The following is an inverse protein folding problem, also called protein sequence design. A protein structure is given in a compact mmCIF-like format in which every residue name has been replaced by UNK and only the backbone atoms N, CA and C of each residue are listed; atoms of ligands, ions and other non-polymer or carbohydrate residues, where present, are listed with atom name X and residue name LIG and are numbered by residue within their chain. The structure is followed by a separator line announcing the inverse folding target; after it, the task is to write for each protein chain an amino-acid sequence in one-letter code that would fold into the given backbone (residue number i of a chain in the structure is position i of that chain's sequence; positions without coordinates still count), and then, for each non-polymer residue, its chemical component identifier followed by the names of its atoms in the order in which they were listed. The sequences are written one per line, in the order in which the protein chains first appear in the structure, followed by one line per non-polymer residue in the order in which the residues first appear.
data_IF_303221631516
#
_entry.id   IF_303221631516
#
_cell.length_a   1.000
_cell.length_b   1.000
_cell.length_c   1.000
_cell.angle_alpha   90.00
_cell.angle_beta   90.00
_cell.angle_gamma   90.00
#
_symmetry.space_group_name_H-M   'P 1'
#
loop_
_entity.id
_entity.type
_entity.pdbx_description
1 polymer ?
#
# COMPACT_ATOMS: atom_id res chain seq x y z
N UNK A 1 17.91 -12.71 0.81
CA UNK A 1 18.40 -12.78 -0.49
C UNK A 1 17.71 -11.67 -1.10
N UNK A 2 17.89 -11.11 -1.97
CA UNK A 2 17.75 -9.70 -2.74
C UNK A 2 16.68 -10.68 -4.25
N UNK A 3 15.34 -10.25 -4.33
CA UNK A 3 14.55 -11.02 -5.79
C UNK A 3 14.72 -9.48 -6.15
N UNK A 4 15.39 -9.79 -7.80
CA UNK A 4 15.08 -9.14 -8.23
C UNK A 4 14.15 -9.12 -9.39
N UNK A 5 13.01 -8.12 -9.25
CA UNK A 5 12.06 -8.40 -10.11
C UNK A 5 12.19 -7.49 -11.31
N UNK A 6 12.31 -8.52 -12.22
CA UNK A 6 12.98 -7.91 -13.71
C UNK A 6 11.38 -7.64 -14.45
N UNK A 7 11.67 -6.06 -15.04
CA UNK A 7 10.95 -5.90 -15.70
C UNK A 7 10.22 -6.37 -16.91
N UNK A 8 8.84 -6.88 -16.95
CA UNK A 8 8.40 -6.85 -17.94
C UNK A 8 7.56 -6.29 -18.86
N UNK A 9 8.10 -5.80 -19.61
CA UNK A 9 7.38 -4.80 -20.99
C UNK A 9 6.08 -4.49 -21.40
N UNK A 10 5.22 -3.39 -21.00
CA UNK A 10 4.31 -3.25 -21.49
C UNK A 10 3.86 -4.15 -22.95
N UNK A 11 2.47 -4.89 -22.28
CA UNK A 11 1.75 -5.79 -23.11
C UNK A 11 1.17 -6.88 -22.23
N UNK A 12 -0.36 -6.58 -21.82
CA UNK A 12 -0.98 -7.85 -21.52
C UNK A 12 -2.19 -6.92 -20.47
N UNK A 13 -3.60 -7.00 -20.59
CA UNK A 13 -4.88 -7.08 -19.95
C UNK A 13 -4.71 -8.48 -19.26
N UNK A 14 -4.39 -9.73 -19.75
CA UNK A 14 -4.07 -11.29 -19.87
C UNK A 14 -3.92 -11.59 -18.52
N UNK A 15 -2.69 -10.98 -17.76
CA UNK A 15 -2.57 -11.58 -16.52
C UNK A 15 -3.28 -10.75 -15.03
N UNK A 16 -4.22 -11.79 -14.51
CA UNK A 16 -4.49 -11.44 -12.88
C UNK A 16 -3.24 -11.84 -12.14
N UNK A 17 -2.92 -11.62 -11.17
CA UNK A 17 -1.94 -11.50 -9.86
C UNK A 17 -2.70 -11.31 -8.85
N UNK A 18 -2.94 -12.02 -8.20
CA UNK A 18 -3.99 -11.89 -6.26
C UNK A 18 -2.79 -11.85 -5.83
N UNK A 19 -2.92 -11.39 -4.51
CA UNK A 19 -1.82 -11.21 -3.45
C UNK A 19 -2.46 -11.64 -2.15
N UNK A 20 -2.46 -12.35 -1.08
CA UNK A 20 -2.93 -12.48 -0.34
C UNK A 20 -1.73 -13.07 1.04
N UNK A 21 -2.26 -12.16 2.42
CA UNK A 21 -1.10 -12.21 3.41
C UNK A 21 -2.78 -12.77 4.41
N UNK A 22 -2.00 -14.10 4.83
CA UNK A 22 -2.51 -14.74 6.21
C UNK A 22 -1.67 -15.24 7.51
N UNK A 23 -2.07 -14.81 8.41
CA UNK A 23 -1.87 -15.65 9.63
C UNK A 23 -2.18 -16.78 9.89
N UNK A 24 -1.15 -17.90 9.62
CA UNK A 24 -1.62 -19.42 9.88
C UNK A 24 -1.21 -19.84 11.37
N UNK A 25 -2.42 -20.20 11.85
CA UNK A 25 -2.16 -20.56 13.19
C UNK A 25 -2.07 -22.23 13.36
N UNK A 26 -1.47 -22.42 14.88
CA UNK A 26 -1.33 -23.57 14.75
C UNK A 26 -2.57 -24.29 15.74
N UNK A 27 -3.80 -25.38 14.99
CA UNK A 27 -4.73 -25.95 16.05
C UNK A 27 -4.07 -26.74 17.13
N UNK A 28 -5.06 -27.77 17.37
CA UNK A 28 -4.21 -28.77 18.32
C UNK A 28 -3.39 -30.42 17.53
N UNK A 29 -3.40 -30.04 16.24
CA UNK A 29 -2.43 -30.89 15.18
C UNK A 29 -1.16 -30.06 15.04
N UNK A 30 0.25 -31.01 15.34
CA UNK A 30 1.20 -30.50 15.11
C UNK A 30 1.75 -30.21 13.40
N UNK A 31 0.24 -30.36 12.39
CA UNK A 31 0.78 -29.75 11.21
C UNK A 31 0.11 -28.67 10.41
N UNK A 32 0.66 -27.57 10.16
CA UNK A 32 0.18 -26.57 9.41
C UNK A 32 -0.02 -26.80 8.09
N UNK A 33 -1.43 -27.39 7.91
CA UNK A 33 -1.62 -27.38 6.52
C UNK A 33 -2.64 -26.11 5.75
N UNK A 34 -1.39 -25.90 4.48
CA UNK A 34 -2.55 -24.57 3.79
C UNK A 34 -3.38 -25.57 2.68
N UNK A 35 -4.44 -25.25 2.82
CA UNK A 35 -5.11 -26.08 1.70
C UNK A 35 -5.62 -24.59 0.86
N UNK A 36 -5.74 -24.94 -0.64
CA UNK A 36 -6.26 -24.25 -1.62
C UNK A 36 -7.33 -24.99 -2.32
N UNK A 37 -8.28 -24.49 -1.89
CA UNK A 37 -9.55 -25.09 -2.64
C UNK A 37 -10.37 -24.57 -4.15
N UNK A 38 -10.10 -24.96 -5.29
CA UNK A 38 -11.25 -24.33 -6.52
C UNK A 38 -12.52 -24.73 -6.43
N UNK A 39 -13.50 -24.09 -6.27
CA UNK A 39 -14.90 -24.48 -6.01
C UNK A 39 -15.59 -23.87 -7.89
N UNK A 40 -15.24 -24.55 -8.82
CA UNK A 40 -15.95 -23.80 -9.83
C UNK A 40 -17.47 -23.79 -9.87
N UNK A 41 -18.69 -22.68 -10.43
CA UNK A 41 -20.10 -22.78 -10.20
C UNK A 41 -20.32 -23.94 -11.65
N UNK A 42 -21.47 -24.54 -11.42
CA UNK A 42 -22.11 -25.15 -12.24
C UNK A 42 -21.32 -24.84 -13.96
N UNK A 43 -21.36 -26.09 -14.51
CA UNK A 43 -20.91 -25.93 -15.52
C UNK A 43 -20.21 -25.04 -16.40
N UNK A 44 -18.74 -24.94 -15.59
CA UNK A 44 -17.99 -23.83 -15.81
C UNK A 44 -16.39 -24.55 -15.48
N UNK A 45 -15.31 -23.83 -15.21
CA UNK A 45 -13.69 -24.30 -14.90
C UNK A 45 -13.14 -23.26 -14.35
N UNK A 46 -12.48 -23.60 -13.36
CA UNK A 46 -11.19 -22.87 -12.63
C UNK A 46 -9.79 -23.41 -12.83
N UNK A 47 -8.98 -22.56 -13.19
CA UNK A 47 -7.74 -22.64 -13.28
C UNK A 47 -7.08 -21.54 -12.76
N UNK A 48 -5.40 -22.21 -12.67
CA UNK A 48 -4.64 -21.62 -12.01
C UNK A 48 -3.54 -21.76 -12.52
N UNK A 49 -2.80 -20.67 -13.17
CA UNK A 49 -1.48 -20.20 -13.74
C UNK A 49 0.07 -20.83 -12.71
N UNK A 50 -0.34 -20.41 -11.82
CA UNK A 50 1.29 -20.31 -10.32
C UNK A 50 0.65 -19.90 -9.66
N UNK A 51 1.34 -20.56 -8.46
CA UNK A 51 0.98 -20.27 -7.31
C UNK A 51 2.36 -19.89 -6.72
N UNK A 52 2.57 -18.84 -5.30
CA UNK A 52 4.23 -18.53 -5.40
C UNK A 52 3.48 -18.52 -3.36
N UNK A 53 3.97 -18.99 -2.47
CA UNK A 53 3.59 -19.14 -1.19
C UNK A 53 5.14 -18.98 -0.38
N UNK A 54 5.38 -17.44 0.03
CA UNK A 54 5.93 -16.79 0.87
C UNK A 54 5.72 -16.65 2.37
N UNK A 55 6.78 -17.09 3.47
CA UNK A 55 7.00 -17.15 4.44
C UNK A 55 7.20 -15.25 4.28
N UNK A 56 6.17 -14.86 5.61
CA UNK A 56 6.64 -13.32 5.89
C UNK A 56 7.17 -13.33 7.51
N UNK A 57 7.63 -12.31 7.73
CA UNK A 57 8.21 -12.27 9.34
C UNK A 57 7.13 -11.72 9.91
N UNK A 58 6.50 -12.22 11.19
CA UNK A 58 5.64 -11.48 12.38
C UNK A 58 6.24 -10.01 12.62
N UNK A 59 4.99 -9.28 12.60
CA UNK A 59 4.75 -7.85 13.20
C UNK A 59 4.98 -7.04 11.85
N UNK A 60 5.19 -6.83 10.40
CA UNK A 60 5.02 -6.31 9.72
C UNK A 60 3.55 -6.04 9.81
N UNK A 61 2.08 -6.44 10.20
CA UNK A 61 1.37 -5.91 10.05
C UNK A 61 0.65 -5.89 11.54
N UNK A 62 -0.31 -4.58 11.44
CA UNK A 62 -0.62 -3.97 12.75
C UNK A 62 -1.73 -5.72 13.12
N UNK A 63 -1.32 -5.99 14.37
CA UNK A 63 -2.01 -7.07 15.41
C UNK A 63 -3.28 -6.36 15.91
N UNK A 64 -2.92 -4.83 16.33
CA UNK A 64 -3.76 -4.58 17.55
C UNK A 64 -2.94 -2.86 17.56
N UNK A 65 -2.61 -2.37 17.09
CA UNK A 65 -1.51 -1.11 17.34
C UNK A 65 -2.13 -0.50 16.00
N UNK A 66 -3.10 0.09 15.29
CA UNK A 66 -3.61 0.95 14.38
C UNK A 66 -3.97 2.39 15.03
N UNK A 67 -3.53 3.68 14.40
CA UNK A 67 -4.37 4.96 15.01
C UNK A 67 -6.09 4.33 14.83
N UNK A 68 -6.70 4.68 16.34
CA UNK A 68 -8.08 3.81 16.15
C UNK A 68 -8.83 5.19 15.42
N UNK A 69 -9.26 5.06 14.15
CA UNK A 69 -10.95 4.99 13.56
C UNK A 69 -11.54 3.18 14.03
N UNK A 70 -12.29 3.08 14.93
CA UNK A 70 -12.80 2.20 15.66
C UNK A 70 -13.06 1.02 15.19
N UNK A 71 -11.30 0.31 14.97
CA UNK A 71 -11.75 -0.96 14.32
C UNK A 71 -11.53 -1.59 15.84
N UNK A 72 -12.66 -2.38 16.59
CA UNK A 72 -12.61 -3.39 17.25
C UNK A 72 -11.55 -4.49 17.31
N UNK A 73 -10.93 -5.04 18.52
CA UNK A 73 -10.35 -6.13 18.01
C UNK A 73 -10.79 -7.47 17.52
N UNK A 74 -9.76 -7.44 16.66
CA UNK A 74 -9.93 -8.61 15.40
C UNK A 74 -8.71 -9.57 15.23
N UNK A 75 -9.20 -10.20 16.38
CA UNK A 75 -7.68 -11.00 16.51
C UNK A 75 -7.17 -12.82 15.21
N UNK A 76 -7.59 -12.01 14.11
CA UNK A 76 -7.71 -12.97 12.39
C UNK A 76 -8.03 -12.10 11.74
N UNK A 77 -7.09 -11.55 10.82
CA UNK A 77 -7.19 -10.72 9.66
C UNK A 77 -6.76 -11.09 8.63
N UNK A 78 -6.87 -11.66 7.45
CA UNK A 78 -6.33 -11.69 6.69
C UNK A 78 -6.41 -10.40 5.25
N UNK A 79 -5.17 -10.16 4.40
CA UNK A 79 -5.22 -9.03 3.65
C UNK A 79 -5.03 -9.40 2.56
N UNK A 80 -5.47 -8.73 0.97
CA UNK A 80 -5.41 -8.50 -0.21
C UNK A 80 -5.01 -7.27 -0.23
N UNK A 81 -3.82 -7.53 -1.03
CA UNK A 81 -3.57 -6.12 -1.86
C UNK A 81 -4.18 -5.77 -3.04
N UNK A 82 -4.80 -4.84 -2.63
CA UNK A 82 -5.39 -4.11 -4.12
C UNK A 82 -4.69 -3.19 -4.41
N UNK A 83 -3.90 -2.22 -3.99
CA UNK A 83 -2.94 -1.56 -4.31
C UNK A 83 -1.39 -0.83 -3.92
N UNK A 84 -0.64 -1.02 -4.65
CA UNK A 84 0.78 -0.86 -4.31
C UNK A 84 1.17 0.39 -5.09
N UNK A 85 1.42 1.53 -4.74
CA UNK A 85 1.84 3.06 -5.47
C UNK A 85 2.49 3.24 -5.05
N UNK A 86 3.88 2.58 -5.77
CA UNK A 86 5.60 3.58 -5.78
C UNK A 86 5.98 4.12 -7.05
N UNK A 87 6.79 5.09 -7.17
CA UNK A 87 7.60 5.69 -8.30
C UNK A 87 7.98 4.42 -9.36
N UNK A 88 7.88 3.25 -9.17
CA UNK A 88 8.81 2.22 -9.54
C UNK A 88 7.90 0.46 -9.29
N UNK A 89 7.01 0.75 -8.92
CA UNK A 89 5.69 -0.17 -8.91
C UNK A 89 4.89 -0.62 -9.45
N UNK A 90 3.83 -1.71 -9.31
CA UNK A 90 3.13 -2.14 -9.96
C UNK A 90 1.93 -1.40 -10.45
N UNK A 91 1.41 -0.88 -10.05
CA UNK A 91 0.54 0.58 -10.29
C UNK A 91 0.93 1.56 -10.29
N UNK A 92 1.57 1.99 -11.56
CA UNK A 92 2.25 3.19 -10.96
C UNK A 92 0.82 4.65 -11.75
N UNK A 93 -0.23 4.38 -10.87
CA UNK A 93 -0.94 5.34 -10.00
C UNK A 93 -0.41 6.88 -9.74
N UNK A 94 -0.24 6.94 -10.80
CA UNK A 94 -0.18 9.01 -10.75
C UNK A 94 -0.85 9.89 -9.96
N UNK A 95 -0.62 10.63 -9.38
CA UNK A 95 -1.70 11.73 -8.84
C UNK A 95 -2.75 12.16 -9.78
N UNK A 96 -4.01 12.44 -9.34
CA UNK A 96 -5.01 12.89 -10.55
C UNK A 96 -4.41 14.51 -10.76
N UNK A 97 -3.57 15.12 -10.53
CA UNK A 97 -3.17 16.41 -10.46
C UNK A 97 -1.77 16.38 -10.86
N UNK A 98 -1.27 15.66 -11.89
CA UNK A 98 0.33 15.81 -12.18
C UNK A 98 0.62 16.98 -12.01
N UNK A 99 0.17 18.32 -12.54
CA UNK A 99 0.84 19.89 -12.29
C UNK A 99 1.39 19.86 -10.65
N UNK A 100 0.29 19.43 -9.87
CA UNK A 100 0.77 19.68 -8.25
C UNK A 100 2.05 18.80 -7.75
N UNK A 101 2.46 17.92 -8.42
CA UNK A 101 3.32 16.84 -7.83
C UNK A 101 5.02 17.36 -8.78
N UNK A 102 5.68 17.16 -8.06
CA UNK A 102 6.82 16.98 -7.69
C UNK A 102 7.81 16.03 -7.90
N UNK A 103 8.74 15.08 -8.52
CA UNK A 103 9.40 14.01 -8.12
C UNK A 103 10.65 14.40 -7.34
N UNK A 104 11.18 13.41 -5.98
CA UNK A 104 12.55 14.05 -5.62
C UNK A 104 13.16 12.10 -5.60
N UNK A 105 14.35 12.08 -5.76
CA UNK A 105 14.95 11.00 -5.64
C UNK A 105 16.41 10.90 -4.68
N UNK A 106 17.06 10.45 -3.99
CA UNK A 106 18.10 9.96 -3.45
C UNK A 106 19.08 8.73 -3.42
N UNK A 107 20.34 8.56 -3.42
CA UNK A 107 20.60 7.53 -3.32
C UNK A 107 20.19 6.54 -2.25
N UNK A 108 19.81 5.34 -3.15
CA UNK A 108 19.25 4.15 -2.21
C UNK A 108 20.22 4.06 -0.82
N UNK A 109 21.72 4.23 -0.87
CA UNK A 109 22.58 4.24 -0.47
C UNK A 109 22.83 5.04 1.04
N UNK A 110 22.09 6.26 0.88
CA UNK A 110 21.76 6.81 2.09
C UNK A 110 20.35 6.77 3.27
N UNK A 111 19.56 5.69 2.31
CA UNK A 111 18.35 5.75 3.32
C UNK A 111 18.78 4.57 4.53
N UNK A 112 18.31 4.74 5.48
CA UNK A 112 17.96 3.55 6.96
C UNK A 112 17.30 3.69 7.25
N UNK A 113 16.64 2.65 7.55
CA UNK A 113 15.74 1.76 8.46
C UNK A 113 15.83 2.14 9.96
N UNK A 114 14.95 2.63 10.74
CA UNK A 114 15.17 2.82 12.15
C UNK A 114 15.62 1.74 13.16
N UNK A 115 16.13 1.66 13.95
CA UNK A 115 16.17 0.21 14.90
C UNK A 115 15.16 -0.35 15.46
N UNK A 116 14.61 -1.52 15.37
CA UNK A 116 13.15 -2.40 15.35
C UNK A 116 12.44 -1.94 14.39
N UNK A 117 12.60 -1.58 12.81
CA UNK A 117 12.21 -1.30 12.13
C UNK A 117 12.42 -2.14 11.04
N UNK A 118 11.69 -3.27 10.51
CA UNK A 118 11.84 -4.53 9.70
C UNK A 118 12.22 -3.68 8.31
N UNK A 119 13.41 -4.21 7.54
CA UNK A 119 13.74 -4.19 6.82
C UNK A 119 12.55 -5.16 5.15
N UNK A 120 12.36 -5.94 5.42
CA UNK A 120 11.23 -6.20 4.98
C UNK A 120 9.66 -5.47 4.86
N UNK A 121 9.86 -4.28 5.35
CA UNK A 121 8.32 -3.39 5.56
C UNK A 121 8.34 -3.15 3.71
N UNK A 122 9.30 -2.95 3.38
CA UNK A 122 9.33 -1.97 1.94
C UNK A 122 10.50 -1.81 1.28
N UNK A 123 10.91 -2.30 0.20
CA UNK A 123 12.52 -2.00 -0.47
C UNK A 123 13.16 -0.74 -0.55
N UNK A 124 14.14 -0.54 -0.50
CA UNK A 124 15.07 0.38 -0.05
C UNK A 124 14.81 1.87 -1.33
N UNK A 125 14.40 1.27 -2.07
CA UNK A 125 13.72 1.84 -3.56
C UNK A 125 13.02 3.08 -3.37
N UNK A 126 12.06 2.09 -2.36
CA UNK A 126 10.72 3.09 -2.20
C UNK A 126 11.15 4.36 -1.28
N UNK A 127 11.78 4.44 -0.08
CA UNK A 127 12.05 5.50 0.41
C UNK A 127 12.97 5.88 -0.47
N UNK A 128 13.99 5.59 -0.92
CA UNK A 128 15.21 6.39 -2.12
C UNK A 128 13.97 7.25 -3.20
N UNK A 129 12.58 7.31 -3.55
CA UNK A 129 11.82 8.11 -4.08
C UNK A 129 10.87 8.49 -3.73
N UNK A 130 10.13 10.20 -4.32
CA UNK A 130 9.06 10.41 -3.54
C UNK A 130 8.27 11.67 -4.46
N UNK A 131 6.93 11.24 -4.07
CA UNK A 131 6.07 12.41 -4.89
C UNK A 131 5.79 13.65 -4.24
N UNK A 132 6.70 14.72 -3.55
CA UNK A 132 6.39 16.00 -3.48
C UNK A 132 5.41 17.22 -3.54
N UNK A 133 4.79 18.39 -3.52
CA UNK A 133 4.28 19.20 -3.62
C UNK A 133 5.36 20.21 -4.72
N UNK A 134 4.41 20.88 -5.48
CA UNK A 134 5.26 21.59 -6.88
C UNK A 134 5.31 23.07 -5.88
N UNK A 135 6.56 23.57 -5.55
CA UNK A 135 6.37 25.12 -5.23
C UNK A 135 5.50 26.14 -6.63
N UNK A 136 4.06 26.29 -5.60
CA UNK A 136 3.46 27.39 -6.37
C UNK A 136 3.65 29.10 -6.42
N UNK A 137 5.30 29.22 -6.07
CA UNK A 137 6.19 30.21 -5.21
C UNK A 137 4.88 31.39 -4.64
N UNK A 138 4.39 30.93 -3.67
CA UNK A 138 3.15 31.53 -2.82
C UNK A 138 3.74 31.39 -1.29
N UNK A 139 3.38 32.09 -0.93
CA UNK A 139 3.96 32.54 0.86
C UNK A 139 2.75 31.80 1.77
N UNK A 140 2.07 31.35 1.16
CA UNK A 140 0.81 30.36 2.11
C UNK A 140 0.21 29.58 0.77
N UNK A 141 1.18 28.49 0.41
CA UNK A 141 0.72 27.28 -0.37
C UNK A 141 -0.43 26.24 0.12
N UNK A 142 -1.31 26.04 0.01
CA UNK A 142 -2.54 24.89 0.34
C UNK A 142 -2.81 23.96 -0.64
N UNK A 143 -1.96 23.31 -1.33
CA UNK A 143 -1.93 22.65 -2.52
C UNK A 143 -2.07 21.17 -1.53
N UNK A 144 -3.18 20.35 -1.75
CA UNK A 144 -2.37 18.60 -1.50
C UNK A 144 -2.92 17.95 -2.62
N UNK A 145 -1.87 16.88 -2.12
CA UNK A 145 -1.95 16.07 -3.55
C UNK A 145 -2.53 15.01 -3.30
N UNK A 146 -3.21 14.78 -3.98
CA UNK A 146 -4.30 13.49 -4.02
C UNK A 146 -4.19 12.50 -4.98
N UNK A 147 -4.94 11.34 -4.41
CA UNK A 147 -5.20 9.97 -5.23
C UNK A 147 -6.47 9.87 -5.09
N UNK A 148 -7.02 8.96 -5.85
CA UNK A 148 -8.55 8.34 -5.87
C UNK A 148 -8.20 6.66 -6.14
N UNK A 149 -8.82 5.99 -5.48
CA UNK A 149 -8.85 4.28 -5.77
C UNK A 149 -9.82 3.93 -6.06
N UNK A 150 -10.43 2.79 -6.82
CA UNK A 150 -11.83 2.12 -7.23
C UNK A 150 -11.19 1.11 -6.42
N UNK A 151 -12.92 1.03 -5.21
CA UNK A 151 -12.67 0.23 -4.28
C UNK A 151 -13.70 -0.62 -3.97
N UNK A 152 -13.75 -1.97 -3.73
CA UNK A 152 -14.94 -2.51 -3.02
C UNK A 152 -15.69 -1.86 -2.26
N UNK A 153 -17.43 -2.33 -1.97
CA UNK A 153 -17.89 -1.33 -1.39
C UNK A 153 -18.27 -2.58 -0.17
N UNK A 154 -18.62 -2.13 0.88
CA UNK A 154 -18.75 -2.62 2.10
C UNK A 154 -18.15 -3.38 2.55
N UNK A 155 -16.78 -3.00 2.96
CA UNK A 155 -15.58 -3.76 3.24
C UNK A 155 -14.63 -2.83 3.75
N UNK A 156 -13.32 -3.06 4.27
CA UNK A 156 -12.75 -2.25 5.14
C UNK A 156 -11.11 -2.98 4.74
N UNK A 157 -10.58 -1.40 4.53
CA UNK A 157 -9.15 -2.00 3.84
C UNK A 157 -8.47 -0.78 5.02
N UNK A 158 -6.81 -1.29 5.09
CA UNK A 158 -5.53 -0.42 5.79
C UNK A 158 -5.55 -0.35 4.67
N UNK A 159 -4.86 1.40 4.90
CA UNK A 159 -3.80 1.72 4.34
C UNK A 159 -3.07 1.94 4.75
N UNK A 160 -1.69 2.18 3.87
CA UNK A 160 -0.10 2.04 4.78
C UNK A 160 0.41 3.13 3.95
N UNK A 161 0.93 4.60 4.52
CA UNK A 161 1.74 5.13 3.84
C UNK A 161 2.89 5.55 3.88
N UNK A 162 4.01 5.33 3.27
CA UNK A 162 5.71 5.51 3.39
C UNK A 162 5.64 6.69 3.09
N UNK A 163 6.80 7.53 4.41
CA UNK A 163 7.38 8.15 4.23
C UNK A 163 8.82 8.18 4.74
N UNK A 164 9.97 9.03 3.60
CA UNK A 164 10.74 9.40 3.70
C UNK A 164 11.15 10.61 3.84
N UNK A 165 12.49 11.02 4.73
CA UNK A 165 12.66 12.76 4.43
C UNK A 165 13.58 12.90 3.58
N UNK A 166 13.30 13.27 1.99
CA UNK A 166 13.85 12.99 1.58
C UNK A 166 14.18 14.66 1.05
N UNK A 167 12.76 15.14 1.03
CA UNK A 167 12.76 16.61 0.81
C UNK A 167 13.32 17.71 1.77
N UNK A 168 13.95 17.27 3.11
CA UNK A 168 14.82 18.41 3.44
C UNK A 168 16.14 18.18 3.16
N UNK A 169 16.75 17.24 2.42
CA UNK A 169 18.22 17.29 1.81
C UNK A 169 18.10 18.04 0.67
N UNK A 170 17.47 18.69 -0.07
CA UNK A 170 17.33 19.41 -1.33
C UNK A 170 17.47 20.89 -0.75
N UNK A 171 16.99 21.12 0.97
CA UNK A 171 17.25 22.26 1.21
C UNK A 171 18.43 22.40 1.70
N UNK A 172 18.95 21.28 2.06
CA UNK A 172 20.23 21.34 3.60
C UNK A 172 21.51 20.76 2.98
N UNK A 173 22.89 21.31 2.63
CA UNK A 173 23.93 20.44 1.97
C UNK A 173 24.45 19.82 3.27
N UNK A 174 23.74 18.97 4.36
CA UNK A 174 24.58 18.15 5.17
C UNK A 174 23.58 16.65 5.07
N UNK A 175 24.95 15.60 4.79
CA UNK A 175 24.31 14.50 4.51
C UNK A 175 23.41 13.80 5.70
N UNK A 176 22.42 14.35 6.37
CA UNK A 176 21.51 13.42 7.11
C UNK A 176 21.12 11.94 7.03
N UNK A 177 21.08 11.23 8.00
CA UNK A 177 20.37 10.11 7.57
C UNK A 177 18.72 10.25 6.96
N UNK A 178 18.33 9.66 6.51
CA UNK A 178 16.86 9.42 5.45
C UNK A 178 16.35 8.32 6.50
N UNK A 179 15.58 8.81 7.54
CA UNK A 179 14.67 7.95 8.20
C UNK A 179 13.64 7.36 6.99
N UNK A 180 12.93 6.46 7.40
CA UNK A 180 12.38 5.71 6.88
C UNK A 180 11.23 4.83 7.68
N UNK A 181 9.75 6.14 7.38
CA UNK A 181 8.97 5.56 8.66
C UNK A 181 7.72 5.78 7.19
N UNK A 182 6.81 4.62 8.14
CA UNK A 182 5.40 4.25 7.56
C UNK A 182 4.67 4.19 8.67
N UNK A 183 3.08 4.47 8.32
CA UNK A 183 2.16 4.74 9.32
C UNK A 183 0.97 4.27 8.36
N UNK A 184 0.09 3.50 9.33
CA UNK A 184 -1.55 2.87 9.35
C UNK A 184 -2.41 3.40 9.57
N UNK A 185 -3.23 3.28 8.32
CA UNK A 185 -4.91 3.64 8.52
C UNK A 185 -5.61 2.68 8.34
N UNK A 186 -6.98 2.43 8.75
CA UNK A 186 -8.58 1.79 8.82
C UNK A 186 -9.41 2.35 8.02
N UNK A 187 -9.74 1.91 7.18
CA UNK A 187 -11.07 2.71 6.74
C UNK A 187 -12.09 1.81 6.84
N UNK A 188 -13.20 2.51 6.31
CA UNK A 188 -14.79 1.40 5.61
C UNK A 188 -15.16 1.75 4.68
N UNK A 189 -15.59 1.66 3.85
CA UNK A 189 -16.13 1.55 2.67
C UNK A 189 -17.42 1.45 2.71
N UNK A 190 -18.36 2.58 2.56
CA UNK A 190 -20.20 2.28 2.68
C UNK A 190 -20.25 1.80 1.45
N UNK A 191 -21.65 1.33 1.63
CA UNK A 191 -22.40 0.39 0.64
C UNK A 191 -22.90 1.74 -0.73
N UNK A 192 -22.58 3.10 -0.34
CA UNK A 192 -22.65 4.37 -1.66
C UNK A 192 -21.72 4.98 -1.79
N UNK A 193 -20.31 4.20 -0.84
CA UNK A 193 -18.92 4.65 -2.08
C UNK A 193 -18.60 4.12 -2.55
N UNK A 194 -17.73 4.00 -3.31
CA UNK A 194 -17.12 3.11 -4.33
C UNK A 194 -15.09 3.80 -4.17
N UNK A 195 -15.07 4.31 -3.77
CA UNK A 195 -13.39 5.29 -3.67
C UNK A 195 -13.09 5.32 -2.08
N UNK A 196 -11.96 5.24 -2.77
CA UNK A 196 -11.14 5.76 -1.20
C UNK A 196 -9.95 7.16 -1.86
N UNK A 197 -10.44 8.10 -0.96
CA UNK A 197 -9.46 9.57 -1.33
C UNK A 197 -7.96 9.84 -0.14
N UNK A 198 -6.71 9.70 -0.69
CA UNK A 198 -6.01 9.92 -0.15
C UNK A 198 -5.32 11.41 0.03
N UNK A 199 -5.11 11.90 0.89
CA UNK A 199 -4.65 13.10 0.76
C UNK A 199 -4.12 13.81 1.48
N UNK A 200 -2.79 14.27 0.99
CA UNK A 200 -1.32 14.57 1.50
C UNK A 200 -0.91 15.79 1.08
N UNK A 201 -0.71 16.80 2.39
CA UNK A 201 -0.74 18.81 1.81
C UNK A 201 0.19 19.20 3.74
N UNK A 202 0.65 20.23 2.82
CA UNK A 202 1.43 20.78 4.57
C UNK A 202 0.68 20.96 5.45
N UNK A 203 1.70 21.17 6.48
CA UNK A 203 1.37 21.60 7.59
C UNK A 203 0.94 22.66 8.04
N UNK A 204 -0.56 22.87 8.95
CA UNK A 204 -1.22 24.18 9.24
C UNK A 204 -0.34 24.56 10.43
N UNK A 205 1.04 24.68 10.51
CA UNK A 205 2.13 25.19 11.57
C UNK A 205 2.54 26.49 10.44
N UNK A 206 2.76 27.65 11.00
CA UNK A 206 2.97 28.90 10.14
C UNK A 206 4.78 28.90 10.01
N UNK A 207 5.19 28.10 9.88
CA UNK A 207 6.99 28.41 10.36
C UNK A 207 7.43 27.44 9.44
N UNK A 208 6.97 26.21 9.16
CA UNK A 208 7.40 24.94 8.49
C UNK A 208 7.35 25.27 6.80
N UNK A 209 8.36 24.73 6.45
CA UNK A 209 8.44 24.98 5.16
C UNK A 209 7.10 24.01 4.63
N UNK A 210 6.58 24.75 3.25
CA UNK A 210 4.72 23.94 3.23
C UNK A 210 5.30 23.45 1.66
N UNK A 211 6.01 21.99 2.31
CA UNK A 211 6.23 20.82 1.69
C UNK A 211 5.37 19.69 2.52
N UNK A 212 4.67 18.90 1.65
CA UNK A 212 4.44 17.59 1.98
C UNK A 212 5.16 16.05 0.61
N UNK A 213 5.52 15.47 0.86
CA UNK A 213 5.94 14.35 0.22
C UNK A 213 5.29 12.95 0.93
N UNK A 214 5.08 11.84 -0.15
CA UNK A 214 4.88 10.61 0.14
C UNK A 214 5.55 9.47 -1.14
N UNK A 215 6.83 8.87 -0.25
CA UNK A 215 7.21 8.11 -0.66
C UNK A 215 6.58 6.78 -1.57
N UNK A 216 5.21 6.47 -0.66
CA UNK A 216 4.78 4.85 -1.31
C UNK A 216 3.36 5.15 -0.53
N UNK A 217 2.73 4.40 -1.04
CA UNK A 217 0.89 3.96 -0.97
C UNK A 217 1.05 2.58 -1.13
N UNK A 218 0.24 1.71 -0.07
CA UNK A 218 -0.86 0.34 0.26
C UNK A 218 -1.86 0.47 0.70
N UNK A 219 -2.55 0.02 -0.26
CA UNK A 219 -4.26 -0.46 0.26
C UNK A 219 -4.53 -2.31 -0.03
N UNK A 220 -4.93 -2.56 1.18
CA UNK A 220 -5.03 -3.74 1.24
C UNK A 220 -6.51 -4.38 1.93
N UNK A 221 -7.35 -4.72 1.07
CA UNK A 221 -8.60 -5.14 1.60
C UNK A 221 -8.37 -6.09 2.69
N UNK A 222 -9.38 -5.59 3.80
CA UNK A 222 -9.40 -6.71 4.65
C UNK A 222 -10.39 -7.87 4.68
N UNK A 223 -10.36 -9.03 5.42
CA UNK A 223 -10.93 -9.83 5.80
C UNK A 223 -12.18 -9.38 6.72
N UNK A 224 -13.31 -9.55 6.15
CA UNK A 224 -14.68 -9.59 7.32
C UNK A 224 -14.19 -10.55 8.35
N UNK A 225 -15.34 -10.09 9.33
CA UNK A 225 -15.93 -10.60 10.13
C UNK A 225 -15.90 -12.02 10.11
N UNK A 226 -16.37 -12.86 8.96
CA UNK A 226 -16.75 -14.46 8.57
C UNK A 226 -15.65 -14.66 8.04
N UNK A 227 -14.52 -14.50 7.88
CA UNK A 227 -13.05 -14.49 7.31
C UNK A 227 -12.75 -14.85 5.71
N UNK A 228 -13.63 -14.09 5.41
CA UNK A 228 -14.26 -13.97 4.05
C UNK A 228 -14.05 -12.52 3.73
N UNK A 229 -12.55 -12.92 2.37
CA UNK A 229 -12.23 -11.10 1.12
C UNK A 229 -12.83 -10.69 0.06
N UNK A 230 -14.15 -11.34 0.07
CA UNK A 230 -15.49 -11.67 -1.10
C UNK A 230 -16.05 -10.36 -0.62
N UNK A 231 -15.82 -9.12 -1.56
CA UNK A 231 -16.84 -8.32 -1.05
C UNK A 231 -17.92 -8.32 -2.45
N UNK A 232 -19.02 -7.28 -2.07
CA UNK A 232 -20.58 -7.52 -3.33
C UNK A 232 -20.42 -7.31 -4.53
N UNK A 233 -19.18 -7.32 -5.34
CA UNK A 233 -19.08 -6.90 -7.06
C UNK A 233 -18.01 -8.26 -7.37
N UNK A 234 -19.20 -8.88 -8.44
CA UNK A 234 -18.74 -9.24 -9.25
C UNK A 234 -18.93 -8.95 -10.37
N UNK A 235 -17.27 -8.92 -10.81
CA UNK A 235 -15.99 -8.46 -11.52
C UNK A 235 -16.94 -8.49 -13.25
N UNK A 236 -17.60 -7.82 -13.93
CA UNK A 236 -17.76 -7.53 -14.84
C UNK A 236 -17.13 -8.38 -16.01
N UNK A 237 -17.43 -9.76 -15.98
CA UNK A 237 -17.04 -10.35 -17.19
C UNK A 237 -17.05 -9.39 -18.76
N UNK A 238 -16.61 -8.43 -19.32
CA UNK A 238 -16.57 -8.28 -20.47
C UNK A 238 -16.69 -9.73 -21.28
N UNK A 239 -18.10 -9.90 -21.86
CA UNK A 239 -18.19 -10.30 -22.86
C UNK A 239 -17.59 -10.04 -24.76
N UNK A 240 -16.42 -11.04 -24.82
CA UNK A 240 -16.44 -10.85 -25.87
C UNK A 240 -16.71 -11.97 -27.04
#
# INVERSE_FOLDING_TARGET
MAVETQQLNEMDDEIAMLEYLSELRSGFSSEKLLVLRLSPWNNSAAFINGIEVVSVPSGEFPSTKVMPVPFGEHPNIAFETAYISYKHGRTSCFSSQPAAARSFSADPGSIKYPDGVSIDISPIWVYATAQGMTDAKVSNQKINISWAFDVEKDISYLIRLHFGNIVTFDLQCDKEIISSLFVDFVTNVSVDENRIFVQVGPPMLRDLPFNANLNGLEIMKMSTRRDSLDGTFQRITTQI
#
